data_IF_259705981282
#
_entry.id   IF_259705981282
#
_cell.length_a   1.000
_cell.length_b   1.000
_cell.length_c   1.000
_cell.angle_alpha   90.00
_cell.angle_beta   90.00
_cell.angle_gamma   90.00
#
_symmetry.space_group_name_H-M   'P 1'
#
loop_
_entity.id
_entity.type
_entity.pdbx_description
1 polymer ?
#
# COMPACT_ATOMS: atom_id res chain seq x y z
N UNK A 1 6.88 16.17 -66.21
CA UNK A 1 5.63 15.44 -66.42
C UNK A 1 5.63 14.60 -65.17
N UNK A 2 5.02 14.32 -63.88
CA UNK A 2 4.14 14.87 -63.28
C UNK A 2 3.36 13.21 -63.55
N UNK A 3 3.00 12.34 -62.89
CA UNK A 3 2.24 12.50 -60.82
C UNK A 3 2.17 11.50 -60.59
N UNK A 4 2.58 10.81 -59.28
CA UNK A 4 1.77 11.01 -58.08
C UNK A 4 1.16 9.24 -57.47
N UNK A 5 1.89 8.74 -56.21
CA UNK A 5 0.76 8.21 -55.40
C UNK A 5 0.47 6.89 -55.77
N UNK A 6 0.95 5.49 -54.92
CA UNK A 6 0.69 5.68 -53.87
C UNK A 6 0.81 4.53 -52.68
N UNK A 7 1.34 5.05 -51.18
CA UNK A 7 1.97 3.59 -50.43
C UNK A 7 0.93 3.38 -49.79
N UNK A 8 0.23 1.91 -49.59
CA UNK A 8 -0.72 1.99 -48.44
C UNK A 8 -0.11 1.88 -47.52
N UNK A 9 -0.82 2.82 -46.55
CA UNK A 9 -0.38 2.83 -44.82
C UNK A 9 -1.54 1.59 -44.30
N UNK A 10 -1.01 1.26 -43.34
CA UNK A 10 -1.09 1.20 -41.97
C UNK A 10 -0.83 -0.09 -40.92
N UNK A 11 -0.86 0.50 -39.50
CA UNK A 11 -0.05 0.03 -38.52
C UNK A 11 -0.07 -1.03 -37.37
N UNK A 12 0.77 -1.72 -37.33
CA UNK A 12 0.31 -2.42 -36.16
C UNK A 12 1.66 -1.99 -34.97
N UNK A 13 0.91 -1.18 -34.13
CA UNK A 13 1.40 -0.70 -32.41
C UNK A 13 1.45 -1.58 -31.90
N UNK A 14 2.30 -2.89 -31.98
CA UNK A 14 2.25 -3.24 -30.88
C UNK A 14 2.53 -2.73 -29.47
N UNK A 15 1.63 -2.12 -28.67
CA UNK A 15 1.52 -1.75 -27.39
C UNK A 15 2.19 -2.59 -25.97
N UNK A 16 3.82 -2.69 -26.04
CA UNK A 16 3.52 -3.45 -24.70
C UNK A 16 3.50 -2.44 -23.83
N UNK A 17 2.57 -3.01 -23.14
CA UNK A 17 2.08 -2.64 -21.60
C UNK A 17 2.89 -2.70 -20.79
N UNK A 18 4.14 -2.31 -20.71
CA UNK A 18 4.91 -2.60 -19.79
C UNK A 18 3.81 -2.14 -18.65
N UNK A 19 3.53 -3.19 -17.92
CA UNK A 19 2.93 -2.72 -16.87
C UNK A 19 3.83 -2.47 -15.58
N UNK A 20 3.53 -0.98 -15.72
CA UNK A 20 4.87 -0.43 -14.55
C UNK A 20 4.53 -0.79 -13.76
N UNK A 21 4.74 -1.85 -12.85
CA UNK A 21 4.57 -2.27 -11.38
C UNK A 21 5.87 -1.03 -10.78
N UNK A 22 5.26 -0.40 -10.42
CA UNK A 22 5.84 1.27 -9.39
C UNK A 22 6.01 0.63 -8.17
N UNK A 23 6.98 -0.12 -7.95
CA UNK A 23 7.14 -0.39 -6.29
C UNK A 23 8.00 0.72 -6.26
N UNK A 24 7.47 1.68 -6.12
CA UNK A 24 7.98 3.27 -5.20
C UNK A 24 8.88 2.76 -4.27
N UNK A 25 10.35 3.01 -4.42
CA UNK A 25 11.36 2.73 -3.15
C UNK A 25 10.57 3.75 -2.03
N UNK A 26 10.19 2.90 -1.40
CA UNK A 26 9.84 3.66 -0.25
C UNK A 26 10.80 4.36 0.52
N UNK A 27 11.22 5.87 0.52
CA UNK A 27 11.78 6.81 1.15
C UNK A 27 11.69 6.17 2.69
N UNK A 28 12.51 5.38 3.13
CA UNK A 28 12.09 5.11 4.77
C UNK A 28 12.88 6.17 5.78
N UNK A 29 13.55 7.38 5.43
CA UNK A 29 13.72 7.97 5.69
C UNK A 29 12.55 8.93 6.13
N UNK A 30 11.44 9.02 5.35
CA UNK A 30 10.36 9.95 5.53
C UNK A 30 8.86 8.98 6.25
N UNK A 31 9.29 8.21 7.00
CA UNK A 31 8.34 7.21 8.32
C UNK A 31 8.18 8.49 9.25
N UNK A 32 7.51 8.31 9.84
CA UNK A 32 6.79 9.29 10.66
C UNK A 32 5.68 8.85 11.65
N UNK A 33 5.56 9.33 13.15
CA UNK A 33 4.20 9.41 13.70
C UNK A 33 3.22 9.89 13.30
N UNK A 34 1.75 8.85 13.22
CA UNK A 34 0.66 9.34 12.80
C UNK A 34 0.99 8.64 11.46
N UNK A 35 1.55 7.92 10.35
CA UNK A 35 1.64 7.30 9.15
C UNK A 35 0.80 6.20 9.02
N UNK A 36 0.31 5.77 8.23
CA UNK A 36 -0.40 4.82 8.05
C UNK A 36 0.60 3.70 6.89
N UNK A 37 1.29 2.68 7.09
CA UNK A 37 1.75 2.06 6.47
C UNK A 37 1.57 0.40 6.07
N UNK A 38 1.62 0.28 4.87
CA UNK A 38 1.40 -1.43 4.83
C UNK A 38 2.65 -2.06 5.18
N UNK A 39 3.23 -3.42 5.72
CA UNK A 39 4.30 -3.68 6.35
C UNK A 39 3.92 -5.29 6.52
N UNK A 40 5.12 -6.49 6.15
CA UNK A 40 5.29 -7.34 6.14
C UNK A 40 5.21 -7.96 7.52
N UNK A 41 4.67 -9.06 8.09
CA UNK A 41 4.67 -9.89 8.88
C UNK A 41 5.14 -11.54 8.53
N UNK A 42 6.39 -11.92 9.32
CA UNK A 42 6.93 -13.38 9.34
C UNK A 42 6.24 -14.06 10.52
N UNK A 43 5.44 -14.51 9.66
CA UNK A 43 5.03 -16.05 10.74
C UNK A 43 6.05 -17.35 10.18
N UNK A 44 5.91 -18.19 10.76
CA UNK A 44 6.82 -19.50 10.62
C UNK A 44 6.82 -20.22 9.42
N UNK A 45 6.10 -20.04 8.37
CA UNK A 45 5.47 -20.67 7.23
C UNK A 45 5.05 -19.60 6.02
N UNK A 46 4.69 -18.73 6.72
CA UNK A 46 3.71 -17.46 5.62
C UNK A 46 4.54 -16.43 6.37
N UNK A 47 3.88 -15.49 5.01
CA UNK A 47 3.95 -14.30 5.54
C UNK A 47 3.05 -13.28 5.64
N UNK A 48 2.32 -12.20 6.72
CA UNK A 48 1.23 -11.49 6.06
C UNK A 48 1.70 -10.17 5.97
N UNK A 49 0.71 -9.87 4.98
CA UNK A 49 0.84 -8.08 4.89
C UNK A 49 -0.48 -7.62 6.08
N UNK A 50 -0.14 -6.37 6.34
CA UNK A 50 -0.81 -5.64 7.23
C UNK A 50 -0.96 -4.20 7.10
N UNK A 51 -1.77 -3.44 6.92
CA UNK A 51 -1.96 -1.97 7.27
C UNK A 51 -1.81 -1.56 9.06
N UNK A 52 -0.83 -0.99 9.28
CA UNK A 52 -0.57 -0.51 10.66
C UNK A 52 -0.20 1.39 10.59
N UNK A 53 -0.67 1.45 11.79
CA UNK A 53 -1.03 2.81 12.15
C UNK A 53 0.91 3.06 12.94
N UNK A 54 1.85 3.92 12.59
CA UNK A 54 2.97 4.37 13.21
C UNK A 54 2.65 5.09 14.37
N UNK A 55 3.35 4.37 15.48
CA UNK A 55 3.12 5.08 16.92
C UNK A 55 3.98 5.89 17.31
N UNK A 56 5.41 5.14 16.91
CA UNK A 56 6.56 5.76 17.84
C UNK A 56 7.44 5.14 16.59
N UNK A 57 8.50 5.65 15.73
CA UNK A 57 10.05 5.55 15.02
C UNK A 57 10.81 5.64 16.54
N UNK A 58 11.61 4.45 16.38
CA UNK A 58 13.13 4.14 16.69
C UNK A 58 13.98 4.70 15.56
N UNK A 59 15.56 4.11 15.91
CA UNK A 59 16.26 4.28 14.58
C UNK A 59 16.03 3.40 13.80
N UNK A 60 15.70 1.21 14.16
CA UNK A 60 15.61 0.78 13.27
C UNK A 60 14.56 0.16 12.93
N UNK A 61 13.69 -0.08 14.04
CA UNK A 61 12.12 -0.03 14.59
C UNK A 61 11.02 1.05 14.30
N UNK A 62 9.85 0.63 14.12
CA UNK A 62 8.39 1.48 14.58
C UNK A 62 7.75 0.71 15.52
N UNK A 63 7.37 1.32 16.63
CA UNK A 63 6.19 0.83 17.38
C UNK A 63 4.55 0.87 16.22
N UNK A 64 4.00 -0.44 15.87
CA UNK A 64 2.89 -0.04 15.44
C UNK A 64 1.82 -0.78 15.87
N UNK A 65 0.75 0.05 15.16
CA UNK A 65 -1.01 -0.74 15.58
C UNK A 65 -1.67 -1.25 14.49
N UNK A 66 -1.66 -2.13 14.33
CA UNK A 66 -2.35 -3.28 13.41
C UNK A 66 -4.03 -2.69 12.77
N UNK A 67 -3.75 -2.48 11.77
CA UNK A 67 -5.18 -2.51 11.48
C UNK A 67 -6.23 -3.86 11.01
N UNK A 68 -7.43 -4.38 11.49
CA UNK A 68 -8.24 -5.03 10.92
C UNK A 68 -8.50 -4.70 9.76
N UNK A 69 -8.42 -5.50 8.49
CA UNK A 69 -9.26 -5.29 7.24
C UNK A 69 -10.81 -6.32 7.66
N UNK A 70 -11.80 -4.93 6.85
CA UNK A 70 -13.36 -5.54 6.96
C UNK A 70 -13.39 -5.62 6.01
N UNK A 71 -15.10 -6.00 5.44
CA UNK A 71 -15.83 -6.65 4.03
C UNK A 71 -15.28 -5.92 3.17
N UNK A 72 -14.80 -4.99 3.27
CA UNK A 72 -14.63 -4.68 1.80
C UNK A 72 -12.81 -4.18 2.14
N UNK A 73 -12.08 -3.52 0.67
CA UNK A 73 -10.05 -3.91 0.92
C UNK A 73 -9.93 -2.38 1.12
N UNK A 74 -10.94 -1.43 1.02
CA UNK A 74 -10.11 -0.15 1.30
C UNK A 74 -10.95 0.42 3.15
N UNK A 75 -11.57 -0.84 3.93
CA UNK A 75 -12.03 -0.36 4.80
C UNK A 75 -11.22 -1.28 6.10
N UNK A 76 -10.90 -0.61 7.07
CA UNK A 76 -10.42 -1.19 8.06
C UNK A 76 -10.60 -0.79 9.44
N UNK A 77 -10.34 -1.10 10.29
CA UNK A 77 -10.36 -0.53 11.86
C UNK A 77 -9.26 -0.90 12.57
N UNK A 78 -9.27 0.34 13.11
CA UNK A 78 -7.54 0.07 14.29
C UNK A 78 -8.32 -0.74 15.58
N UNK A 79 -7.56 -1.73 16.05
CA UNK A 79 -7.36 -2.62 17.63
C UNK A 79 -6.53 -1.88 17.75
N UNK A 80 -6.90 -0.77 19.09
CA UNK A 80 -5.83 -0.33 20.31
C UNK A 80 -4.85 -0.95 20.55
N UNK A 81 -5.42 -2.21 21.06
CA UNK A 81 -5.19 -3.37 21.98
C UNK A 81 -3.63 -4.16 21.23
N UNK A 82 -3.73 -4.37 19.89
CA UNK A 82 -2.89 -5.14 19.11
C UNK A 82 -2.06 -4.03 18.47
N UNK A 83 -0.70 -3.99 19.60
CA UNK A 83 0.81 -3.17 19.41
C UNK A 83 1.45 -4.25 18.69
N UNK A 84 2.30 -4.04 18.36
CA UNK A 84 3.47 -4.76 17.85
C UNK A 84 5.05 -3.90 17.40
N UNK A 85 6.40 -4.07 17.73
CA UNK A 85 7.14 -3.36 17.10
C UNK A 85 7.73 -4.10 15.45
N UNK A 86 7.76 -3.58 14.57
CA UNK A 86 8.71 -4.05 13.58
C UNK A 86 9.72 -3.14 12.88
N UNK A 87 10.36 -3.88 12.11
CA UNK A 87 11.43 -3.58 11.78
C UNK A 87 11.69 -2.52 10.49
N UNK A 88 12.01 -1.58 10.15
CA UNK A 88 11.84 -0.20 9.15
C UNK A 88 11.54 -1.00 7.67
N UNK A 89 12.48 -1.87 7.52
CA UNK A 89 12.97 -2.84 6.48
C UNK A 89 11.91 -3.50 6.00
N UNK A 90 10.78 -3.71 7.16
CA UNK A 90 9.61 -4.34 6.89
C UNK A 90 8.55 -3.52 5.92
N UNK A 91 8.58 -2.27 6.16
CA UNK A 91 7.76 -1.52 5.39
C UNK A 91 7.41 -2.02 3.98
N UNK A 92 6.46 -2.07 3.44
CA UNK A 92 6.10 -2.18 2.23
C UNK A 92 6.88 -1.28 1.52
N UNK A 93 5.68 0.12 1.76
CA UNK A 93 5.00 1.22 1.56
C UNK A 93 4.41 2.30 2.16
N UNK A 94 4.34 3.55 2.09
CA UNK A 94 3.57 4.51 2.78
C UNK A 94 2.21 4.57 2.93
N UNK A 95 1.17 4.48 3.26
CA UNK A 95 -0.25 4.76 2.60
C UNK A 95 -0.84 6.47 2.51
N UNK A 96 -1.41 6.57 2.15
CA UNK A 96 -2.03 8.18 2.21
C UNK A 96 -2.67 7.75 3.28
N UNK A 97 -3.15 9.13 4.18
CA UNK A 97 -3.77 9.28 5.03
C UNK A 97 -5.57 8.58 4.84
N UNK A 98 -5.58 8.07 5.95
CA UNK A 98 -7.49 7.43 5.37
C UNK A 98 -8.41 8.34 5.84
N UNK A 99 -9.40 8.32 5.82
CA UNK A 99 -11.06 9.19 5.98
C UNK A 99 -11.25 8.29 7.16
N UNK A 100 -11.08 9.11 8.38
CA UNK A 100 -11.92 8.20 9.78
C UNK A 100 -13.45 9.11 9.36
N UNK A 101 -13.92 7.60 9.50
CA UNK A 101 -15.85 7.44 9.80
C UNK A 101 -16.32 7.13 11.12
N UNK A 102 -17.16 7.35 11.94
CA UNK A 102 -17.11 7.31 12.91
C UNK A 102 -18.89 5.91 12.57
N UNK A 103 -18.04 5.00 13.55
CA UNK A 103 -19.17 3.49 13.79
C UNK A 103 -19.63 3.12 14.76
N UNK A 104 -20.84 3.33 14.92
CA UNK A 104 -21.45 3.33 16.48
C UNK A 104 -19.83 3.50 17.64
N UNK A 105 -19.50 2.77 18.28
CA UNK A 105 -18.80 3.12 19.67
C UNK A 105 -16.83 3.43 18.89
N UNK A 106 -17.22 2.96 17.65
CA UNK A 106 -15.41 2.66 17.29
C UNK A 106 -15.05 3.56 15.80
N UNK A 107 -13.85 3.59 15.79
CA UNK A 107 -13.67 4.23 14.19
C UNK A 107 -13.26 3.29 13.00
N UNK A 108 -13.67 4.16 11.66
CA UNK A 108 -13.09 3.18 10.82
C UNK A 108 -11.96 4.13 9.84
N UNK A 109 -11.34 3.60 9.37
CA UNK A 109 -10.16 4.13 8.62
C UNK A 109 -10.59 3.35 6.83
N UNK A 110 -11.02 4.64 6.12
CA UNK A 110 -11.47 4.17 4.55
C UNK A 110 -10.50 4.57 4.28
N UNK A 111 -9.10 3.80 2.97
CA UNK A 111 -8.48 5.11 2.10
C UNK A 111 -8.65 4.66 0.83
N UNK A 112 -8.04 5.63 0.26
CA UNK A 112 -8.41 6.04 -1.06
C UNK A 112 -8.63 5.12 -2.10
N UNK A 113 -7.66 4.16 -2.29
CA UNK A 113 -7.18 2.65 -2.82
C UNK A 113 -7.91 1.84 -2.16
N UNK A 114 -8.34 0.30 -2.87
CA UNK A 114 -7.72 -0.92 -1.99
C UNK A 114 -6.71 -1.20 -1.89
N UNK A 115 -6.19 -1.60 -1.20
CA UNK A 115 -4.67 -1.96 -0.10
C UNK A 115 -4.80 -3.56 -0.19
N UNK A 116 -3.96 -3.69 -0.64
CA UNK A 116 -3.49 -5.61 -0.90
C UNK A 116 -2.86 -6.30 0.25
N UNK A 117 -3.79 -6.82 1.19
CA UNK A 117 -3.02 -7.38 2.31
C UNK A 117 -3.02 -8.84 2.21
N UNK A 118 -2.71 -9.53 0.87
CA UNK A 118 -3.29 -10.90 0.90
C UNK A 118 -1.89 -11.32 1.51
N UNK A 119 -2.26 -13.04 1.92
CA UNK A 119 -1.14 -13.68 2.28
C UNK A 119 -0.22 -14.25 1.01
N UNK A 120 1.16 -14.39 2.06
CA UNK A 120 2.01 -14.87 0.72
C UNK A 120 2.60 -16.24 1.44
#
# INVERSE_FOLDING_TARGET
MKCQESEPEDPEVDQTEENVSSARETDFHKIQNGDFVLANFFGKRKSYKYVCLIIEVSDDEAEVTCLRKMRKPEKFRLEEKDKCSILLSDIIQKLERPKLVPYGDNQKYIFSSAVDVSEQ
#
